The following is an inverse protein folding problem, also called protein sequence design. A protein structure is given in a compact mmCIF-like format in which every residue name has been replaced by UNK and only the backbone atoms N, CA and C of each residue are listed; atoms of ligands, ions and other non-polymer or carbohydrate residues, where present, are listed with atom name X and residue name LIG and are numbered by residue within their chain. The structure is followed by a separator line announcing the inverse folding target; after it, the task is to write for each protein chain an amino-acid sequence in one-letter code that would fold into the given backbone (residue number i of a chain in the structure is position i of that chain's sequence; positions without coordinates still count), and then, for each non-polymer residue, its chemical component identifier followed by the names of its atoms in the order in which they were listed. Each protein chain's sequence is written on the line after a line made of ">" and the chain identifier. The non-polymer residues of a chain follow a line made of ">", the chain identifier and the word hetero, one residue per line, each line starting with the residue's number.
data_IF_460281780472
#
_entry.id   IF_460281780472
#
_cell.length_a   1.000
_cell.length_b   1.000
_cell.length_c   1.000
_cell.angle_alpha   90.00
_cell.angle_beta   90.00
_cell.angle_gamma   90.00
#
_symmetry.space_group_name_H-M   'P 1'
#
loop_
_entity.id
_entity.type
_entity.pdbx_description
1 polymer ?
#
# COMPACT_ATOMS: atom_id res chain seq x y z
N UNK A 1 -19.95 -35.44 -49.41
CA UNK A 1 -19.71 -33.74 -49.34
C UNK A 1 -20.22 -33.32 -47.96
N UNK A 2 -19.42 -32.97 -47.02
CA UNK A 2 -19.76 -32.57 -45.93
C UNK A 2 -20.01 -31.20 -45.18
N UNK A 3 -21.24 -30.66 -44.70
CA UNK A 3 -21.47 -29.84 -43.91
C UNK A 3 -20.48 -29.52 -43.20
N UNK A 4 -19.00 -28.91 -43.24
CA UNK A 4 -18.25 -28.60 -41.99
C UNK A 4 -18.75 -27.32 -40.98
N UNK A 5 -19.62 -27.65 -40.22
CA UNK A 5 -20.54 -26.61 -38.78
C UNK A 5 -19.00 -25.33 -38.37
N UNK A 6 -18.72 -24.23 -38.70
CA UNK A 6 -17.79 -23.68 -38.40
C UNK A 6 -18.28 -23.25 -36.89
N UNK A 7 -17.73 -23.73 -35.17
CA UNK A 7 -17.73 -23.39 -34.34
C UNK A 7 -17.31 -22.28 -34.10
N UNK A 8 -17.57 -21.04 -34.54
CA UNK A 8 -16.46 -20.05 -33.78
C UNK A 8 -16.61 -20.38 -32.14
N UNK A 9 -14.97 -20.43 -31.17
CA UNK A 9 -14.90 -20.82 -30.12
C UNK A 9 -14.70 -19.09 -29.75
N UNK A 10 -15.80 -18.55 -29.27
CA UNK A 10 -15.56 -17.07 -28.80
C UNK A 10 -15.17 -17.44 -27.41
N UNK A 11 -13.28 -17.20 -27.67
CA UNK A 11 -12.67 -17.07 -26.38
C UNK A 11 -12.55 -15.90 -25.32
N UNK A 12 -13.66 -15.90 -24.92
CA UNK A 12 -13.77 -15.07 -24.07
C UNK A 12 -12.71 -15.16 -22.75
N UNK A 13 -11.70 -14.12 -23.07
CA UNK A 13 -10.54 -14.16 -22.35
C UNK A 13 -11.32 -13.54 -21.05
N UNK A 14 -11.79 -14.58 -20.17
CA UNK A 14 -11.74 -13.97 -18.52
C UNK A 14 -10.49 -13.22 -18.38
N UNK A 15 -10.58 -11.66 -18.52
CA UNK A 15 -9.77 -10.54 -17.93
C UNK A 15 -10.21 -10.92 -16.12
N UNK A 16 -8.94 -11.54 -15.95
CA UNK A 16 -8.80 -11.89 -14.31
C UNK A 16 -8.19 -10.51 -13.82
N UNK A 17 -8.72 -9.58 -13.81
CA UNK A 17 -8.29 -8.11 -13.48
C UNK A 17 -8.09 -8.21 -11.58
N UNK A 18 -7.60 -9.77 -11.40
CA UNK A 18 -6.98 -10.17 -9.71
C UNK A 18 -5.80 -9.36 -9.77
N UNK A 19 -5.69 -8.10 -9.50
CA UNK A 19 -4.88 -6.91 -8.77
C UNK A 19 -3.26 -7.35 -8.69
N UNK A 20 -2.90 -6.75 -9.90
CA UNK A 20 -1.63 -6.23 -10.11
C UNK A 20 -1.56 -4.86 -9.67
N UNK A 21 -0.75 -4.70 -8.23
CA UNK A 21 -0.54 -2.89 -7.95
C UNK A 21 1.07 -2.62 -8.51
N UNK A 22 1.47 -1.61 -8.01
CA UNK A 22 2.73 -0.76 -8.50
C UNK A 22 3.83 -1.46 -7.53
N UNK A 23 4.74 -2.43 -7.84
CA UNK A 23 5.87 -2.56 -7.23
C UNK A 23 6.32 -1.40 -6.26
N UNK A 24 6.74 -1.02 -5.18
CA UNK A 24 7.33 0.49 -4.64
C UNK A 24 8.67 -0.14 -3.79
N UNK A 25 9.77 -0.09 -4.27
CA UNK A 25 11.19 -0.81 -3.43
C UNK A 25 11.59 0.30 -2.96
N UNK A 26 11.72 0.17 -2.01
CA UNK A 26 12.38 1.19 -0.87
C UNK A 26 13.71 2.44 -1.40
N UNK A 27 13.85 1.99 -2.21
CA UNK A 27 15.30 2.58 -2.89
C UNK A 27 15.07 2.91 -4.40
N UNK A 28 13.61 3.10 -4.57
CA UNK A 28 13.12 3.41 -5.70
C UNK A 28 13.68 5.06 -6.11
N UNK A 29 14.32 5.22 -7.34
CA UNK A 29 14.72 6.48 -8.12
C UNK A 29 13.75 6.94 -9.12
N UNK A 30 14.08 8.05 -9.39
CA UNK A 30 13.59 8.17 -10.68
C UNK A 30 14.30 8.42 -12.11
N UNK A 31 13.66 8.05 -12.98
CA UNK A 31 14.90 8.53 -14.19
C UNK A 31 14.52 9.61 -15.08
N UNK A 32 15.27 9.69 -16.15
CA UNK A 32 14.87 11.01 -17.26
C UNK A 32 13.85 10.38 -17.86
N UNK A 33 13.34 11.47 -17.93
CA UNK A 33 11.80 11.30 -18.96
C UNK A 33 10.54 10.81 -17.90
N UNK A 34 10.93 10.00 -16.51
CA UNK A 34 9.45 10.06 -15.50
C UNK A 34 8.91 11.27 -15.30
N UNK A 35 6.93 10.79 -15.50
CA UNK A 35 6.50 11.06 -14.84
C UNK A 35 5.92 11.03 -13.58
N UNK A 36 6.85 12.32 -12.24
CA UNK A 36 6.64 11.86 -11.19
C UNK A 36 5.46 13.30 -10.19
N UNK A 37 5.27 13.21 -9.39
CA UNK A 37 4.21 13.79 -8.74
C UNK A 37 4.88 14.30 -7.31
N UNK A 38 4.55 15.68 -6.92
CA UNK A 38 5.01 16.12 -5.86
C UNK A 38 4.39 15.96 -4.75
N UNK A 39 5.47 15.22 -3.56
CA UNK A 39 4.71 14.79 -2.06
C UNK A 39 4.82 15.73 -0.99
N UNK A 40 5.78 16.81 -1.41
CA UNK A 40 5.87 18.00 -0.38
C UNK A 40 4.81 18.92 -0.33
N UNK A 41 4.65 20.16 -0.15
CA UNK A 41 3.66 20.80 -0.18
C UNK A 41 4.68 22.39 0.48
N UNK A 42 4.50 23.46 -0.71
CA UNK A 42 5.16 24.43 -0.99
C UNK A 42 6.36 24.69 -1.00
N UNK A 43 7.22 23.10 -1.83
CA UNK A 43 8.51 22.59 -2.07
C UNK A 43 8.68 24.08 -3.11
N UNK A 44 10.23 24.26 -2.65
CA UNK A 44 11.02 25.44 -3.42
C UNK A 44 11.74 25.09 -4.65
N UNK A 45 11.14 25.35 -6.02
CA UNK A 45 11.97 24.70 -7.16
C UNK A 45 13.13 25.57 -7.29
N UNK A 46 14.69 25.10 -6.99
CA UNK A 46 15.70 25.89 -6.99
C UNK A 46 16.84 26.04 -8.02
N UNK A 47 17.47 27.10 -8.50
CA UNK A 47 18.42 27.07 -9.77
C UNK A 47 19.43 26.38 -9.85
N UNK A 48 19.70 25.58 -8.59
CA UNK A 48 21.17 24.75 -8.25
C UNK A 48 20.67 23.99 -7.68
N UNK A 49 20.91 22.17 -7.67
CA UNK A 49 20.66 21.04 -6.84
C UNK A 49 21.50 21.75 -5.28
N UNK A 50 20.59 22.85 -4.29
CA UNK A 50 21.46 23.21 -3.02
C UNK A 50 20.19 23.93 -2.02
N UNK A 51 20.06 23.68 -1.04
CA UNK A 51 18.92 24.57 0.13
C UNK A 51 19.43 26.04 -0.29
N UNK A 52 20.42 26.66 -0.52
CA UNK A 52 20.99 27.57 -0.07
C UNK A 52 20.65 28.53 -1.78
N UNK A 53 19.98 27.97 -2.56
CA UNK A 53 19.65 28.33 -4.20
C UNK A 53 19.19 29.25 -4.01
N UNK A 54 19.25 30.08 -5.63
CA UNK A 54 17.68 31.07 -5.64
C UNK A 54 16.63 30.02 -5.86
N UNK A 55 15.66 30.74 -5.47
CA UNK A 55 14.05 30.10 -5.94
C UNK A 55 13.71 30.66 -6.98
N UNK A 56 12.90 29.28 -7.97
CA UNK A 56 12.73 29.72 -9.34
C UNK A 56 10.93 29.91 -8.58
N UNK A 57 10.20 28.60 -8.17
CA UNK A 57 8.79 28.62 -7.77
C UNK A 57 8.75 27.88 -6.90
N UNK A 58 7.25 28.15 -6.10
CA UNK A 58 6.75 27.25 -5.01
C UNK A 58 5.65 26.55 -5.52
N UNK A 59 5.60 24.96 -5.18
CA UNK A 59 4.96 23.62 -5.68
C UNK A 59 4.27 23.43 -5.17
N UNK A 60 2.77 23.20 -5.17
CA UNK A 60 2.45 22.43 -4.37
C UNK A 60 2.18 20.56 -4.00
N UNK A 61 1.82 19.87 -3.30
CA UNK A 61 1.42 18.78 -3.39
C UNK A 61 0.80 18.38 -4.42
N UNK A 62 1.02 17.38 -5.16
CA UNK A 62 0.58 16.43 -6.20
C UNK A 62 0.53 17.33 -7.64
N UNK A 63 1.33 18.64 -7.37
CA UNK A 63 1.73 19.07 -8.65
C UNK A 63 2.84 17.71 -9.73
N UNK A 64 2.31 17.32 -10.91
CA UNK A 64 2.72 17.10 -11.83
C UNK A 64 3.69 17.69 -12.13
N UNK A 65 5.52 16.66 -12.49
CA UNK A 65 6.66 16.81 -12.91
C UNK A 65 7.57 16.08 -13.86
N UNK A 66 8.23 16.40 -14.59
CA UNK A 66 8.73 15.77 -15.65
C UNK A 66 10.38 15.74 -15.15
N UNK A 67 10.58 14.65 -14.81
CA UNK A 67 12.19 14.33 -14.29
C UNK A 67 13.03 14.75 -15.87
N UNK A 68 13.83 15.45 -15.63
CA UNK A 68 15.05 15.73 -16.53
C UNK A 68 16.07 15.11 -16.16
N UNK A 69 16.70 15.21 -15.40
CA UNK A 69 18.09 14.73 -14.90
C UNK A 69 18.08 14.52 -13.30
N UNK A 70 18.79 13.17 -12.99
CA UNK A 70 19.38 13.26 -11.94
C UNK A 70 20.87 13.57 -11.46
N UNK A 71 20.97 14.44 -10.89
CA UNK A 71 22.07 15.36 -9.87
C UNK A 71 23.01 13.73 -9.02
N UNK A 72 24.35 14.13 -9.29
CA UNK A 72 25.06 13.32 -8.69
C UNK A 72 25.45 14.41 -6.52
N UNK A 73 24.46 15.40 -6.35
CA UNK A 73 24.35 15.57 -5.44
C UNK A 73 23.44 15.13 -4.77
N UNK A 74 23.85 15.05 -3.50
CA UNK A 74 22.85 14.13 -2.60
C UNK A 74 22.67 15.13 -1.52
N UNK A 75 21.78 15.08 -0.54
CA UNK A 75 21.34 15.58 0.89
C UNK A 75 20.80 14.47 1.47
N UNK A 76 20.56 14.63 2.85
CA UNK A 76 19.85 13.81 3.64
C UNK A 76 18.15 14.32 4.16
N UNK A 77 17.18 13.80 3.82
CA UNK A 77 15.83 14.47 4.48
C UNK A 77 15.72 13.64 4.95
N UNK A 78 14.48 14.05 5.98
CA UNK A 78 13.96 12.84 6.93
C UNK A 78 14.54 11.44 7.05
N UNK A 79 15.78 11.56 7.37
CA UNK A 79 16.65 10.46 7.87
C UNK A 79 17.05 10.17 6.21
N UNK A 80 16.65 9.70 5.24
CA UNK A 80 17.36 9.18 3.99
C UNK A 80 18.19 9.98 3.26
N UNK A 81 19.18 9.80 2.91
CA UNK A 81 20.07 10.32 1.42
C UNK A 81 19.38 10.33 0.29
N UNK A 82 18.99 11.43 -0.29
CA UNK A 82 18.37 11.41 -1.29
C UNK A 82 19.03 12.21 -2.61
N UNK A 83 19.39 11.76 -4.23
CA UNK A 83 19.72 12.80 -4.84
C UNK A 83 18.57 13.89 -5.33
N UNK A 84 19.39 15.06 -5.89
CA UNK A 84 18.43 16.19 -5.80
C UNK A 84 18.12 16.01 -7.94
N UNK A 85 17.01 16.07 -8.20
CA UNK A 85 16.74 16.09 -9.18
C UNK A 85 16.57 17.46 -10.29
N UNK A 86 16.43 17.29 -11.47
CA UNK A 86 16.12 18.78 -12.13
C UNK A 86 14.72 18.12 -13.23
N UNK A 87 14.03 19.05 -12.92
CA UNK A 87 12.43 18.63 -13.63
C UNK A 87 12.14 19.69 -14.07
N UNK A 88 10.90 19.85 -14.81
CA UNK A 88 10.31 20.87 -15.40
C UNK A 88 8.89 20.58 -14.69
N UNK A 89 8.55 21.87 -14.63
CA UNK A 89 6.93 22.00 -14.25
C UNK A 89 6.54 23.38 -14.60
N UNK A 90 5.03 23.03 -15.47
CA UNK A 90 5.07 23.65 -17.00
C UNK A 90 5.96 24.28 -17.73
N UNK A 91 5.91 25.70 -17.39
CA UNK A 91 7.49 26.71 -18.32
C UNK A 91 8.80 26.78 -17.31
N UNK A 92 8.55 26.62 -16.13
CA UNK A 92 9.97 26.25 -14.84
C UNK A 92 10.39 24.96 -15.16
N UNK A 93 11.63 25.21 -15.16
CA UNK A 93 13.36 24.25 -14.97
C UNK A 93 13.88 24.97 -13.59
N UNK A 94 14.09 23.39 -12.86
CA UNK A 94 15.08 23.53 -11.69
C UNK A 94 15.49 22.38 -10.93
N UNK A 95 15.63 22.71 -9.42
CA UNK A 95 15.80 21.47 -8.67
C UNK A 95 15.17 20.99 -7.72
N UNK A 96 14.73 20.18 -7.26
CA UNK A 96 13.97 19.70 -6.12
C UNK A 96 15.06 18.40 -5.31
N UNK A 97 14.85 18.12 -3.90
CA UNK A 97 15.56 17.00 -3.72
C UNK A 97 14.31 15.64 -3.75
N UNK A 98 14.87 14.90 -4.18
CA UNK A 98 14.45 13.32 -4.42
C UNK A 98 13.25 13.16 -3.10
N UNK A 99 13.43 13.35 -2.20
CA UNK A 99 12.69 12.77 -0.78
C UNK A 99 11.49 13.79 -0.40
N UNK A 100 11.28 14.82 -1.40
CA UNK A 100 9.77 15.36 -1.73
C UNK A 100 9.32 14.87 -3.10
N UNK A 101 9.64 14.23 -3.54
CA UNK A 101 9.20 13.32 -4.68
C UNK A 101 8.20 12.10 -4.28
N UNK A 102 7.22 12.27 -4.78
CA UNK A 102 6.01 10.86 -4.57
C UNK A 102 6.79 9.28 -4.90
N UNK A 103 6.62 8.30 -4.29
CA UNK A 103 7.20 7.52 -5.07
C UNK A 103 6.11 6.48 -5.83
N UNK A 104 4.78 6.99 -5.54
CA UNK A 104 3.97 6.68 -6.23
C UNK A 104 2.70 7.88 -6.06
N UNK A 105 1.65 7.67 -7.31
CA UNK A 105 0.20 8.35 -7.05
C UNK A 105 -0.75 7.51 -7.48
N UNK A 106 -1.90 6.97 -6.87
CA UNK A 106 -2.72 6.14 -7.03
C UNK A 106 -3.71 7.59 -6.56
N UNK A 107 -4.84 7.20 -8.05
CA UNK A 107 -6.26 7.96 -8.18
C UNK A 107 -7.02 7.20 -8.02
N UNK A 108 -8.25 7.70 -6.85
CA UNK A 108 -9.57 7.03 -7.40
C UNK A 108 -10.49 7.92 -6.96
N UNK A 109 -11.91 8.29 -7.91
CA UNK A 109 -12.40 9.46 -8.02
C UNK A 109 -11.75 11.01 -7.63
N UNK A 110 -12.50 11.52 -6.67
CA UNK A 110 -11.87 12.79 -5.88
C UNK A 110 -10.71 12.27 -5.43
N UNK A 111 -10.17 11.78 -4.86
CA UNK A 111 -8.93 11.57 -3.76
C UNK A 111 -7.71 10.93 -4.74
N UNK A 112 -6.51 11.43 -4.30
CA UNK A 112 -5.08 11.27 -4.61
C UNK A 112 -4.44 11.09 -3.51
N UNK A 113 -4.40 9.56 -3.60
CA UNK A 113 -3.01 9.24 -2.93
C UNK A 113 -1.63 9.04 -3.32
N UNK A 114 -0.76 9.79 -2.34
CA UNK A 114 1.06 9.80 -2.18
C UNK A 114 1.69 9.07 -1.29
N UNK A 115 2.73 8.82 -2.01
CA UNK A 115 3.82 8.40 -1.04
C UNK A 115 5.07 8.37 -0.55
N UNK A 116 5.28 8.31 0.20
CA UNK A 116 7.09 9.16 0.56
C UNK A 116 7.74 7.58 1.50
N UNK A 117 8.74 7.80 2.26
CA UNK A 117 9.34 7.24 3.17
C UNK A 117 10.14 8.28 4.12
N UNK A 118 10.29 7.67 5.45
CA UNK A 118 10.98 8.87 6.10
C UNK A 118 11.61 7.46 7.19
N UNK A 119 12.98 7.87 7.86
CA UNK A 119 14.02 7.28 8.35
C UNK A 119 14.09 7.86 9.60
N UNK A 120 13.62 7.28 10.50
CA UNK A 120 13.96 7.88 12.39
C UNK A 120 15.01 6.97 12.94
N UNK A 121 15.50 7.00 13.20
CA UNK A 121 17.10 6.44 14.14
C UNK A 121 17.26 5.13 12.66
N UNK A 122 17.18 3.88 13.01
CA UNK A 122 16.61 2.72 12.15
C UNK A 122 15.67 2.63 11.80
N UNK A 123 14.63 3.40 12.23
CA UNK A 123 13.17 2.77 11.84
C UNK A 123 12.79 3.47 10.57
N UNK A 124 12.11 2.34 9.56
CA UNK A 124 11.57 3.04 8.16
C UNK A 124 9.78 3.42 8.46
N UNK A 125 9.80 4.53 8.11
CA UNK A 125 8.06 4.73 7.88
C UNK A 125 7.79 4.86 6.64
N UNK A 126 6.63 4.19 6.33
CA UNK A 126 5.73 4.78 5.16
C UNK A 126 5.07 6.13 5.33
N UNK A 127 4.78 7.32 5.10
CA UNK A 127 4.29 7.95 4.98
C UNK A 127 3.23 7.95 3.91
N UNK A 128 2.11 8.27 4.46
CA UNK A 128 1.03 7.98 3.21
C UNK A 128 0.30 9.56 3.22
N UNK A 129 -0.17 9.96 2.06
CA UNK A 129 -1.09 11.52 1.73
C UNK A 129 -1.94 11.47 1.29
N UNK A 130 -3.06 11.51 1.82
CA UNK A 130 -4.49 11.96 0.90
C UNK A 130 -5.10 13.23 0.51
N UNK A 131 -4.90 13.39 -0.73
CA UNK A 131 -5.17 14.71 -1.27
C UNK A 131 -6.93 14.33 -2.05
N UNK A 132 -8.06 15.35 -1.37
CA UNK A 132 -9.24 15.38 -2.04
C UNK A 132 -9.02 16.55 -3.19
N UNK A 133 -9.60 16.45 -4.46
CA UNK A 133 -9.61 17.12 -5.56
C UNK A 133 -9.89 19.08 -5.18
N UNK A 134 -11.00 18.62 -4.48
CA UNK A 134 -11.77 20.12 -4.01
C UNK A 134 -11.16 20.76 -2.57
N UNK A 135 -9.52 20.20 -2.37
CA UNK A 135 -9.14 20.68 -1.19
C UNK A 135 -7.70 21.25 -1.22
N UNK A 136 -7.17 22.02 -0.82
CA UNK A 136 -5.69 22.53 -0.74
C UNK A 136 -5.12 21.62 0.22
N UNK A 137 -5.55 21.17 1.20
CA UNK A 137 -4.79 20.77 2.37
C UNK A 137 -4.90 19.19 2.32
N UNK A 138 -3.58 18.49 2.46
CA UNK A 138 -3.92 16.96 2.65
C UNK A 138 -4.00 16.56 4.09
N UNK A 139 -4.04 14.91 3.86
CA UNK A 139 -4.48 14.16 5.43
C UNK A 139 -2.99 13.33 5.18
N UNK A 140 -2.57 13.21 6.43
CA UNK A 140 -0.86 11.97 6.59
C UNK A 140 -1.47 11.27 7.67
N UNK A 141 -0.71 10.11 7.32
CA UNK A 141 -0.65 8.62 7.82
C UNK A 141 0.88 8.57 7.91
N UNK A 142 1.57 8.54 9.39
CA UNK A 142 2.57 7.99 9.09
C UNK A 142 2.35 6.43 10.22
N UNK A 143 3.33 5.64 9.11
CA UNK A 143 3.47 3.74 9.77
C UNK A 143 4.58 3.36 9.72
N UNK A 144 4.64 2.80 10.94
CA UNK A 144 6.51 1.89 10.73
C UNK A 144 6.11 0.76 9.83
N UNK A 145 7.11 1.05 9.51
CA UNK A 145 7.18 -0.26 7.68
C UNK A 145 7.69 -1.85 8.62
N UNK A 146 6.89 -2.30 8.39
CA UNK A 146 7.44 -3.63 9.35
C UNK A 146 7.27 -5.07 8.29
N UNK A 147 7.18 -4.63 7.23
CA UNK A 147 7.80 -5.76 6.07
C UNK A 147 9.34 -5.81 6.00
N UNK A 148 9.84 -6.44 5.32
CA UNK A 148 11.24 -6.79 5.16
C UNK A 148 11.57 -5.53 4.43
N UNK A 149 12.84 -5.36 3.94
CA UNK A 149 14.09 -4.56 2.85
C UNK A 149 13.05 -4.12 1.63
N UNK A 150 12.50 -4.86 1.28
CA UNK A 150 12.24 -5.56 -0.29
C UNK A 150 11.43 -4.50 -0.62
N UNK A 151 9.97 -4.87 -0.21
CA UNK A 151 9.08 -3.22 -0.82
C UNK A 151 7.51 -3.09 -0.47
N UNK A 152 6.80 -2.81 -0.97
CA UNK A 152 5.29 -2.70 -0.86
C UNK A 152 5.02 -1.94 -2.03
N UNK A 153 3.30 -2.20 -2.24
CA UNK A 153 2.51 -1.92 -3.47
C UNK A 153 1.10 -1.24 -2.27
N UNK A 154 0.76 -0.21 -2.84
CA UNK A 154 -0.21 0.66 -2.64
C UNK A 154 -1.45 -0.11 -3.35
N UNK A 155 -2.70 -0.04 -2.26
CA UNK A 155 -3.66 -0.64 -3.33
C UNK A 155 -5.01 0.80 -2.53
N UNK A 156 -5.69 1.54 -3.46
CA UNK A 156 -7.06 2.54 -3.10
C UNK A 156 -8.34 1.81 -3.19
N UNK A 157 -9.05 1.80 -2.74
CA UNK A 157 -10.72 1.36 -2.94
C UNK A 157 -11.36 2.57 -2.32
N UNK A 158 -12.44 2.50 -2.84
CA UNK A 158 -13.78 2.94 -2.30
C UNK A 158 -13.69 2.85 -1.20
N UNK A 159 -15.02 3.61 -0.63
CA UNK A 159 -15.93 2.63 0.74
C UNK A 159 -15.59 1.72 1.45
N UNK A 160 -15.83 0.78 0.13
CA UNK A 160 -16.43 -1.06 -0.08
C UNK A 160 -17.76 -1.41 0.42
N UNK A 161 -18.82 -0.19 1.09
CA UNK A 161 -20.20 -0.55 1.72
C UNK A 161 -20.06 0.03 3.11
N UNK A 162 -18.79 0.25 3.70
CA UNK A 162 -18.84 1.30 4.92
C UNK A 162 -19.40 2.71 5.33
N UNK A 163 -20.02 2.55 5.93
CA UNK A 163 -20.54 4.15 6.66
C UNK A 163 -19.47 5.28 6.83
N UNK A 164 -19.71 6.47 7.02
CA UNK A 164 -18.83 6.97 7.19
C UNK A 164 -17.23 6.89 6.56
N UNK A 165 -16.83 6.21 6.04
CA UNK A 165 -15.60 6.34 5.30
C UNK A 165 -15.89 6.44 3.98
N UNK A 166 -15.03 7.11 3.59
CA UNK A 166 -14.62 7.45 1.98
C UNK A 166 -14.13 6.84 1.32
N UNK A 167 -12.85 6.05 1.96
CA UNK A 167 -12.00 5.49 0.94
C UNK A 167 -11.39 4.40 1.93
N UNK A 168 -10.21 2.75 1.73
CA UNK A 168 -9.72 2.44 1.85
C UNK A 168 -8.76 2.15 1.15
N UNK A 169 -7.35 2.35 2.19
CA UNK A 169 -6.31 2.36 1.97
C UNK A 169 -5.09 1.13 1.95
N UNK A 170 -5.27 0.28 1.17
CA UNK A 170 -3.94 -0.73 1.66
C UNK A 170 -2.63 -0.57 1.11
N UNK A 171 -1.62 -0.67 2.48
CA UNK A 171 -0.28 -0.80 2.06
C UNK A 171 -0.01 -2.65 2.58
N UNK A 172 0.47 -2.97 1.30
CA UNK A 172 0.30 -4.65 0.96
C UNK A 172 2.14 -4.78 1.15
N UNK A 173 2.79 -5.25 2.20
CA UNK A 173 3.99 -6.14 2.02
C UNK A 173 4.50 -6.81 1.28
N UNK A 174 5.88 -6.37 0.46
CA UNK A 174 6.27 -7.69 -1.04
C UNK A 174 7.60 -8.30 0.37
N UNK A 175 7.26 -9.78 0.31
CA UNK A 175 8.50 -10.17 0.78
C UNK A 175 9.33 -10.22 -0.08
N UNK A 176 10.79 -10.73 -0.27
CA UNK A 176 11.80 -10.65 -1.00
C UNK A 176 12.08 -12.29 -1.25
N UNK A 177 11.78 -13.80 -0.49
CA UNK A 177 11.83 -14.38 -0.53
C UNK A 177 10.25 -15.13 0.31
N UNK A 178 10.07 -16.41 -0.10
CA UNK A 178 8.99 -17.28 0.43
C UNK A 178 8.83 -17.60 1.76
N UNK A 179 8.88 -17.23 2.92
CA UNK A 179 9.36 -16.76 4.17
C UNK A 179 9.10 -16.17 4.84
N UNK A 180 9.24 -14.56 4.16
CA UNK A 180 8.86 -13.77 4.82
C UNK A 180 7.74 -13.16 5.40
N UNK A 181 7.29 -12.62 6.23
CA UNK A 181 5.51 -11.52 6.74
C UNK A 181 5.93 -10.93 5.52
N UNK A 182 4.43 -11.50 4.93
CA UNK A 182 3.62 -11.18 3.75
C UNK A 182 2.27 -10.49 4.79
N UNK A 183 1.50 -9.86 4.11
CA UNK A 183 0.79 -8.46 4.96
C UNK A 183 0.93 -7.29 4.72
N UNK A 184 0.50 -6.38 5.90
CA UNK A 184 0.39 -4.96 5.84
C UNK A 184 -0.54 -4.00 6.25
N UNK A 185 -0.89 -2.85 6.20
CA UNK A 185 -2.01 -2.29 6.95
C UNK A 185 -3.11 -1.97 6.34
N UNK A 186 -4.03 -1.98 6.94
CA UNK A 186 -5.44 -0.45 6.32
C UNK A 186 -5.59 0.77 6.74
N UNK A 187 -5.61 1.60 5.91
CA UNK A 187 -5.85 2.69 6.42
C UNK A 187 -7.19 3.14 5.54
N UNK A 188 -8.18 3.78 7.06
CA UNK A 188 -9.70 4.23 7.01
C UNK A 188 -9.25 5.98 6.57
N UNK A 189 -9.88 6.60 5.63
CA UNK A 189 -10.12 8.02 5.29
C UNK A 189 -11.75 8.51 5.49
N UNK A 190 -11.85 8.84 6.47
CA UNK A 190 -13.56 9.20 6.92
C UNK A 190 -13.61 10.75 6.64
N UNK A 191 -12.81 11.28 5.72
CA UNK A 191 -12.62 13.10 4.83
C UNK A 191 -12.31 13.84 6.05
N UNK A 192 -11.92 13.31 7.32
CA UNK A 192 -11.11 14.37 8.26
C UNK A 192 -10.12 14.05 8.67
N UNK A 193 -9.41 12.74 8.73
CA UNK A 193 -8.24 11.90 8.89
C UNK A 193 -8.04 10.61 8.34
N UNK A 194 -6.97 10.22 8.45
CA UNK A 194 -6.56 8.67 7.96
C UNK A 194 -5.88 7.99 9.24
N UNK A 195 -6.97 7.05 9.56
CA UNK A 195 -6.42 6.14 10.87
C UNK A 195 -6.05 4.90 10.19
N UNK A 196 -5.13 4.67 10.98
CA UNK A 196 -4.27 3.29 10.49
C UNK A 196 -5.52 2.11 11.56
N UNK A 197 -6.40 0.93 11.13
CA UNK A 197 -6.74 0.71 11.53
C UNK A 197 -6.65 -0.67 12.05
N UNK A 198 -5.98 -1.51 11.24
CA UNK A 198 -5.63 -3.28 11.47
C UNK A 198 -4.06 -3.12 10.77
N UNK A 199 -3.27 -3.79 11.14
CA UNK A 199 -1.92 -4.38 10.88
C UNK A 199 -2.68 -6.33 10.38
N UNK A 200 -1.78 -6.66 8.97
CA UNK A 200 -2.58 -7.53 8.69
C UNK A 200 -1.23 -8.41 8.88
N UNK A 201 -1.28 -9.63 9.77
CA UNK A 201 -0.07 -10.87 9.09
C UNK A 201 -0.37 -11.77 7.83
N UNK A 202 0.71 -12.05 7.35
CA UNK A 202 0.48 -13.32 6.54
C UNK A 202 1.66 -14.19 6.12
N UNK A 203 2.15 -15.48 6.10
CA UNK A 203 3.19 -15.78 6.31
C UNK A 203 3.40 -17.48 6.11
N UNK A 204 4.73 -17.85 5.42
CA UNK A 204 4.73 -19.36 5.25
C UNK A 204 5.87 -19.71 5.50
N UNK A 205 6.59 -20.43 6.83
CA UNK A 205 7.61 -21.03 7.25
C UNK A 205 7.69 -22.15 6.67
N UNK A 206 8.35 -23.32 6.99
CA UNK A 206 8.25 -24.96 6.43
C UNK A 206 7.57 -25.68 7.05
N UNK A 207 6.06 -25.92 6.07
CA UNK A 207 5.35 -26.79 7.39
C UNK A 207 4.13 -25.99 7.97
N UNK A 208 4.30 -24.78 8.08
CA UNK A 208 3.23 -23.57 8.92
C UNK A 208 3.13 -22.54 8.47
N UNK A 209 2.26 -22.16 8.19
CA UNK A 209 1.45 -21.07 7.84
C UNK A 209 0.67 -19.96 8.57
N UNK A 210 1.06 -18.68 7.96
CA UNK A 210 -0.76 -18.05 9.24
C UNK A 210 -1.00 -16.66 7.83
N UNK A 211 -2.29 -16.37 7.89
CA UNK A 211 -3.01 -15.43 7.39
C UNK A 211 -4.25 -14.72 7.63
N UNK A 212 -4.19 -13.53 7.76
CA UNK A 212 -5.21 -12.54 8.26
C UNK A 212 -5.78 -11.61 7.09
N UNK A 213 -7.13 -11.84 7.08
CA UNK A 213 -7.81 -10.95 5.87
C UNK A 213 -8.80 -10.50 6.36
N UNK A 214 -9.60 -9.33 6.00
CA UNK A 214 -10.45 -8.42 5.77
C UNK A 214 -11.00 -8.28 4.79
N UNK A 215 -12.40 -8.50 4.45
CA UNK A 215 -13.75 -8.68 3.57
C UNK A 215 -14.55 -7.77 4.28
N UNK A 216 -14.56 -7.15 2.92
CA UNK A 216 -15.51 -5.30 3.35
C UNK A 216 -17.11 -5.95 2.85
N UNK A 217 -18.12 -4.85 3.42
CA UNK A 217 -19.78 -5.03 2.98
C UNK A 217 -19.73 -5.79 1.66
N UNK A 218 -18.78 -4.86 0.04
CA UNK A 218 -19.09 -4.96 -0.86
C UNK A 218 -18.16 -6.04 -1.53
N UNK A 219 -17.48 -7.13 -0.68
CA UNK A 219 -16.60 -8.12 -1.14
C UNK A 219 -17.67 -9.62 -1.52
N UNK A 220 -17.07 -10.72 -1.36
CA UNK A 220 -17.43 -11.84 -1.53
C UNK A 220 -18.25 -12.15 -0.56
N UNK A 221 -17.27 -12.46 0.52
CA UNK A 221 -17.88 -12.78 1.53
C UNK A 221 -18.55 -12.00 2.68
N UNK A 222 -18.90 -10.53 1.97
CA UNK A 222 -19.36 -9.08 2.50
C UNK A 222 -20.51 -9.36 3.11
N UNK A 223 -20.74 -8.68 4.74
CA UNK A 223 -21.92 -8.61 4.39
C UNK A 223 -22.37 -7.40 5.34
N UNK A 224 -23.65 -6.59 5.29
CA UNK A 224 -24.31 -4.95 4.98
C UNK A 224 -23.45 -4.63 6.60
N UNK A 225 -22.64 -3.44 6.31
CA UNK A 225 -22.49 -2.66 7.54
C UNK A 225 -21.29 -3.41 8.52
N UNK A 226 -20.92 -4.62 7.99
CA UNK A 226 -19.90 -5.63 8.82
C UNK A 226 -18.69 -5.77 8.10
N UNK A 227 -17.33 -5.49 8.81
CA UNK A 227 -15.76 -6.07 8.31
C UNK A 227 -16.29 -7.57 9.09
N UNK A 228 -15.67 -8.34 7.70
CA UNK A 228 -15.31 -9.78 8.03
C UNK A 228 -13.85 -9.69 8.62
N UNK A 229 -13.48 -9.98 9.35
CA UNK A 229 -11.98 -10.42 9.88
C UNK A 229 -11.78 -11.78 10.14
N UNK A 230 -10.77 -12.80 8.82
CA UNK A 230 -10.57 -14.16 9.61
C UNK A 230 -9.24 -14.63 9.38
N UNK A 231 -8.82 -14.64 10.00
CA UNK A 231 -7.26 -15.39 10.64
C UNK A 231 -7.63 -17.02 10.64
N UNK A 232 -6.81 -17.08 9.51
CA UNK A 232 -6.43 -18.62 9.74
C UNK A 232 -4.64 -19.22 9.81
N UNK A 233 -4.56 -20.11 10.93
CA UNK A 233 -3.46 -20.81 10.96
C UNK A 233 -3.24 -22.15 10.57
N UNK A 234 -2.07 -22.65 10.28
CA UNK A 234 -1.79 -24.03 9.63
C UNK A 234 -1.09 -24.63 9.23
N UNK A 235 -0.89 -26.11 9.53
CA UNK A 235 0.55 -26.88 9.15
C UNK A 235 0.65 -28.16 8.06
N UNK A 236 1.38 -28.45 7.39
CA UNK A 236 1.50 -29.27 6.24
C UNK A 236 2.76 -30.11 6.19
N UNK A 237 2.45 -31.69 5.87
CA UNK A 237 4.11 -31.84 5.28
C UNK A 237 4.59 -31.53 4.20
N UNK A 238 5.91 -31.02 4.93
CA UNK A 238 7.23 -31.14 3.90
C UNK A 238 7.92 -32.37 3.40
N UNK A 239 6.87 -32.97 2.76
CA UNK A 239 7.52 -34.27 2.02
C UNK A 239 8.81 -33.88 1.12
N UNK A 240 10.10 -33.43 1.00
CA UNK A 240 11.06 -33.59 0.25
C UNK A 240 11.55 -34.69 -0.15
N UNK A 241 11.48 -35.71 0.48
CA UNK A 241 11.70 -37.27 0.40
C UNK A 241 10.88 -38.27 -0.43
N UNK A 242 11.00 -38.71 -1.65
CA UNK A 242 10.25 -40.18 -1.95
C UNK A 242 10.28 -40.75 -1.73
N UNK A 243 8.99 -41.52 -1.39
CA UNK A 243 8.90 -42.25 -0.83
C UNK A 243 7.96 -42.61 0.64
N UNK A 244 6.79 -42.26 1.17
CA UNK A 244 6.01 -43.26 1.93
C UNK A 244 5.31 -42.72 3.16
N UNK A 245 5.45 -41.14 3.51
CA UNK A 245 4.56 -40.16 4.17
C UNK A 245 3.17 -39.89 3.52
N UNK A 246 2.96 -39.82 4.19
CA UNK A 246 0.74 -39.27 4.02
C UNK A 246 1.20 -37.74 3.75
N UNK A 247 0.34 -37.21 2.42
CA UNK A 247 0.42 -35.69 1.97
C UNK A 247 -0.64 -35.52 3.18
N UNK A 248 -0.53 -34.35 3.98
CA UNK A 248 -1.77 -34.16 5.20
C UNK A 248 -1.30 -32.44 5.23
N UNK A 249 -2.53 -31.76 5.60
CA UNK A 249 -2.62 -30.87 6.07
C UNK A 249 -3.80 -30.37 7.35
N UNK A 250 -3.47 -29.53 8.08
CA UNK A 250 -4.53 -29.21 9.48
C UNK A 250 -4.61 -27.56 9.26
N UNK A 251 -5.77 -27.22 9.65
CA UNK A 251 -5.64 -25.21 9.55
C UNK A 251 -6.83 -25.26 10.98
N UNK A 252 -6.21 -24.10 11.79
CA UNK A 252 -7.39 -23.61 12.38
C UNK A 252 -8.45 -21.96 11.75
N UNK A 253 -9.02 -21.69 11.94
CA UNK A 253 -9.78 -20.30 11.29
C UNK A 253 -10.82 -19.70 12.68
N UNK A 254 -10.47 -18.75 12.79
CA UNK A 254 -11.39 -17.71 13.41
C UNK A 254 -11.84 -16.60 12.53
N UNK A 255 -13.71 -16.31 12.51
CA UNK A 255 -14.26 -15.33 11.84
C UNK A 255 -14.98 -14.76 12.95
N UNK A 256 -14.66 -13.65 12.20
CA UNK A 256 -15.06 -12.15 13.38
C UNK A 256 -15.86 -11.53 12.55
N UNK A 257 -17.32 -10.89 13.00
CA UNK A 257 -17.72 -9.76 12.06
C UNK A 257 -17.38 -8.54 13.28
N UNK A 258 -16.61 -7.97 12.60
CA UNK A 258 -16.36 -6.49 13.15
C UNK A 258 -17.25 -5.41 13.16
N UNK A 259 -17.21 -3.95 13.64
CA UNK A 259 -17.89 -2.88 12.81
C UNK A 259 -16.87 -1.76 13.22
N UNK A 260 -16.84 -0.87 12.77
CA UNK A 260 -16.22 0.36 12.85
C UNK A 260 -16.65 1.34 13.48
N UNK A 261 -16.40 1.51 14.38
CA UNK A 261 -17.05 2.29 15.70
C UNK A 261 -16.22 3.17 16.82
N UNK A 262 -16.88 4.51 16.89
CA UNK A 262 -15.78 5.05 17.30
C UNK A 262 -14.13 4.96 17.39
N UNK A 263 -13.89 4.94 15.83
CA UNK A 263 -12.53 5.10 15.09
C UNK A 263 -12.02 3.64 15.37
N UNK A 264 -12.53 2.66 15.55
CA UNK A 264 -11.98 1.38 16.02
C UNK A 264 -12.52 0.15 15.24
N UNK A 265 -11.89 -1.04 15.39
CA UNK A 265 -13.08 -1.79 14.84
C UNK A 265 -12.86 -3.08 16.22
N UNK A 266 -14.52 -2.96 16.48
CA UNK A 266 -15.20 -3.89 17.73
C UNK A 266 -15.85 -5.45 17.20
N UNK A 267 -15.58 -6.10 17.46
CA UNK A 267 -14.75 -6.27 18.92
C UNK A 267 -13.10 -6.28 18.37
N UNK A 268 -12.15 -6.01 19.03
CA UNK A 268 -10.84 -6.05 18.54
C UNK A 268 -10.23 -7.24 18.12
N UNK A 269 -9.84 -7.40 17.09
CA UNK A 269 -9.82 -9.28 16.39
C UNK A 269 -8.18 -9.51 16.69
N UNK A 270 -7.13 -8.27 17.25
CA UNK A 270 -5.97 -8.79 17.85
C UNK A 270 -5.96 -9.16 19.19
N UNK A 271 -7.22 -9.03 20.13
CA UNK A 271 -7.28 -9.50 21.58
C UNK A 271 -8.28 -10.15 21.92
N UNK A 272 -8.76 -11.01 20.59
CA UNK A 272 -9.91 -11.50 21.00
C UNK A 272 -9.35 -13.16 21.16
N UNK A 273 -9.76 -13.04 22.49
CA UNK A 273 -9.74 -14.22 23.24
C UNK A 273 -11.09 -15.18 22.89
N UNK A 274 -10.69 -16.46 22.60
CA UNK A 274 -11.98 -17.34 22.18
C UNK A 274 -12.18 -17.89 23.87
N UNK A 275 -12.85 -17.45 24.62
CA UNK A 275 -13.15 -18.17 25.85
C UNK A 275 -14.12 -19.13 25.37
N UNK A 276 -14.00 -20.62 25.25
CA UNK A 276 -14.87 -21.44 24.73
C UNK A 276 -15.86 -21.88 25.90
N UNK A 277 -15.56 -21.40 27.55
CA UNK A 277 -15.63 -21.96 28.49
C UNK A 277 -15.81 -20.69 29.65
N UNK A 278 -16.44 -19.52 29.00
CA UNK A 278 -16.98 -18.82 29.75
C UNK A 278 -16.94 -17.87 31.49
N UNK A 279 -15.70 -18.86 32.14
CA UNK A 279 -15.69 -18.70 33.63
C UNK A 279 -15.06 -17.21 33.60
N UNK A 280 -15.29 -16.54 34.43
CA UNK A 280 -15.15 -14.75 34.76
C UNK A 280 -14.27 -15.22 35.96
#
# INVERSE_FOLDING_TARGET
>A
MNKILLILFLLYSNYNNAQDCEYLGIDKKFENGDIAYLFGDNVRLRIAPSSEAEIVAVLKIGNCLEVLEKSNVKTTFKGIESPWYKIKYKNEVGYIIGGLISLTRVKKNNLSCFINLEKIDDRLYIVTRVLLDTKTAYFENKSVHLGDNNGFCLKLFDNKGLQEISNIIYINYIPESGGANSGGYYLFFDTKKLHKVIELTSGNDIGIWESEQLYFPNDSLGVKGKIIYIKEEGEFSDSKTEESESDWGKSSKIKLKLKWIDNKLKPNPKTFENNPDGKR
#
